data_IF_833779014917
#
_entry.id   IF_833779014917
#
_cell.length_a   1.000
_cell.length_b   1.000
_cell.length_c   1.000
_cell.angle_alpha   90.00
_cell.angle_beta   90.00
_cell.angle_gamma   90.00
#
_symmetry.space_group_name_H-M   'P 1'
#
loop_
_entity.id
_entity.type
_entity.pdbx_description
1 polymer ?
#
# COMPACT_ATOMS: atom_id res chain seq x y z
N UNK A 1 -22.83 24.48 94.92
CA UNK A 1 -23.97 25.38 95.37
C UNK A 1 -25.30 25.83 94.67
N UNK A 2 -26.19 25.49 95.63
CA UNK A 2 -27.66 25.25 94.47
C UNK A 2 -27.74 26.85 94.34
N UNK A 3 -28.71 27.23 93.11
CA UNK A 3 -28.83 28.38 92.56
C UNK A 3 -29.98 29.12 93.77
N UNK A 4 -29.22 31.04 94.00
CA UNK A 4 -30.15 31.50 94.69
C UNK A 4 -31.72 31.82 94.09
N UNK A 5 -32.76 31.71 95.46
CA UNK A 5 -33.91 31.94 95.14
C UNK A 5 -34.24 32.97 94.15
N UNK A 6 -33.74 33.96 93.90
CA UNK A 6 -33.82 34.74 93.12
C UNK A 6 -33.54 34.50 91.44
N UNK A 7 -32.27 33.99 91.45
CA UNK A 7 -32.27 33.02 90.18
C UNK A 7 -33.01 32.21 89.73
N UNK A 8 -33.46 31.50 90.44
CA UNK A 8 -34.28 30.43 90.56
C UNK A 8 -35.99 31.14 89.95
N UNK A 9 -36.39 32.25 90.75
CA UNK A 9 -37.47 33.01 90.26
C UNK A 9 -37.20 33.61 89.00
N UNK A 10 -36.17 34.28 88.41
CA UNK A 10 -36.23 34.42 87.25
C UNK A 10 -35.92 33.90 85.98
N UNK A 11 -35.28 31.97 86.35
CA UNK A 11 -34.88 31.34 85.47
C UNK A 11 -36.52 30.39 85.33
N UNK A 12 -37.57 30.28 86.19
CA UNK A 12 -38.74 30.01 85.63
C UNK A 12 -39.22 30.60 85.52
N UNK A 13 -39.74 32.18 85.35
CA UNK A 13 -39.96 32.84 84.74
C UNK A 13 -39.61 32.76 83.11
N UNK A 14 -38.14 32.98 82.46
CA UNK A 14 -37.78 32.71 81.13
C UNK A 14 -38.64 31.30 81.33
N UNK A 15 -38.11 30.54 81.66
CA UNK A 15 -39.07 29.19 81.35
C UNK A 15 -40.58 28.87 81.00
N UNK A 16 -41.50 29.64 81.54
CA UNK A 16 -42.29 30.05 81.26
C UNK A 16 -42.13 31.00 79.97
N UNK A 17 -42.37 31.80 79.93
CA UNK A 17 -42.28 32.94 78.76
C UNK A 17 -42.01 31.60 77.21
N UNK A 18 -40.50 31.24 77.82
CA UNK A 18 -40.18 29.84 76.60
C UNK A 18 -41.03 28.99 76.03
N UNK A 19 -41.77 28.61 77.30
CA UNK A 19 -43.04 27.25 76.88
C UNK A 19 -43.92 28.01 76.41
N UNK A 20 -44.28 29.44 76.70
CA UNK A 20 -45.50 29.98 75.89
C UNK A 20 -44.94 30.33 74.97
N UNK A 21 -44.07 31.17 74.40
CA UNK A 21 -43.32 30.68 72.79
C UNK A 21 -43.30 29.89 72.27
N UNK A 22 -43.17 28.59 72.43
CA UNK A 22 -43.05 27.28 71.81
C UNK A 22 -44.68 26.60 71.36
N UNK A 23 -45.59 27.46 72.81
CA UNK A 23 -47.16 26.79 72.04
C UNK A 23 -47.42 27.52 70.97
N UNK A 24 -46.87 29.61 70.83
CA UNK A 24 -47.38 29.93 69.96
C UNK A 24 -46.58 29.32 68.61
N UNK A 25 -45.42 28.55 67.96
CA UNK A 25 -44.74 28.69 67.30
C UNK A 25 -45.31 26.99 67.19
N UNK A 26 -45.77 26.37 68.13
CA UNK A 26 -45.99 25.24 67.26
C UNK A 26 -48.03 25.54 66.42
N UNK A 27 -48.50 26.29 67.28
CA UNK A 27 -49.54 26.88 66.18
C UNK A 27 -49.24 27.35 64.81
N UNK A 28 -48.42 28.28 65.39
CA UNK A 28 -47.65 29.40 64.06
C UNK A 28 -47.15 28.67 62.96
N UNK A 29 -46.31 26.98 62.91
CA UNK A 29 -45.73 26.13 62.15
C UNK A 29 -46.64 26.09 61.99
N UNK A 30 -48.30 25.62 62.16
CA UNK A 30 -49.28 24.76 60.90
C UNK A 30 -50.25 26.18 60.38
N UNK A 31 -49.69 27.14 60.24
CA UNK A 31 -50.51 28.44 59.70
C UNK A 31 -49.74 28.54 58.22
N UNK A 32 -50.48 28.77 57.28
CA UNK A 32 -49.71 28.98 55.84
C UNK A 32 -49.30 30.33 56.34
N UNK A 33 -48.59 30.74 55.35
CA UNK A 33 -47.97 31.79 54.76
C UNK A 33 -48.68 33.67 54.47
N UNK A 34 -49.58 32.44 53.74
CA UNK A 34 -51.00 33.61 53.43
C UNK A 34 -52.26 33.11 54.18
N UNK A 35 -52.78 34.31 55.30
CA UNK A 35 -53.88 33.82 55.41
C UNK A 35 -54.90 34.47 54.84
N UNK A 36 -54.85 34.97 53.80
CA UNK A 36 -55.96 35.96 52.94
C UNK A 36 -56.91 34.74 52.19
N UNK A 37 -56.59 33.88 51.76
CA UNK A 37 -57.56 32.76 51.40
C UNK A 37 -58.72 32.51 52.18
N UNK A 38 -58.68 32.59 53.59
CA UNK A 38 -59.03 32.61 54.29
C UNK A 38 -60.56 33.25 54.56
N UNK A 39 -60.44 34.55 54.48
CA UNK A 39 -61.45 35.80 54.01
C UNK A 39 -61.86 35.84 52.58
N UNK A 40 -61.65 35.45 51.52
CA UNK A 40 -62.32 35.29 50.57
C UNK A 40 -63.37 34.39 50.42
N UNK A 41 -64.43 34.60 49.92
CA UNK A 41 -65.77 33.83 49.68
C UNK A 41 -65.16 32.72 48.35
N UNK A 42 -65.15 33.27 47.56
CA UNK A 42 -64.77 32.56 46.33
C UNK A 42 -63.58 31.17 46.96
N UNK A 43 -62.50 31.44 47.94
CA UNK A 43 -61.92 30.63 47.80
C UNK A 43 -62.28 29.38 48.71
N UNK A 44 -63.14 29.63 50.25
CA UNK A 44 -64.38 28.96 50.70
C UNK A 44 -65.23 28.47 50.22
N UNK A 45 -66.08 28.78 49.16
CA UNK A 45 -66.73 28.19 47.88
C UNK A 45 -65.60 27.21 47.51
N UNK A 46 -64.81 27.15 46.68
CA UNK A 46 -64.39 26.36 46.06
C UNK A 46 -63.48 25.44 46.91
N UNK A 47 -63.26 25.57 48.15
CA UNK A 47 -62.95 24.60 49.38
C UNK A 47 -64.43 23.61 49.16
N UNK A 48 -65.34 24.34 49.62
CA UNK A 48 -66.79 23.55 49.71
C UNK A 48 -67.13 22.17 48.93
N UNK A 49 -66.43 22.98 47.30
CA UNK A 49 -66.44 22.41 46.05
C UNK A 49 -65.79 21.17 46.03
N UNK A 50 -64.65 21.29 46.49
CA UNK A 50 -63.32 19.99 46.73
C UNK A 50 -63.82 19.12 47.76
N UNK A 51 -64.32 19.70 48.53
CA UNK A 51 -64.63 18.96 49.94
C UNK A 51 -66.20 17.72 49.77
N UNK A 52 -66.95 18.54 48.91
CA UNK A 52 -68.26 17.70 48.37
C UNK A 52 -67.69 16.57 47.72
N UNK A 53 -66.77 17.19 46.50
CA UNK A 53 -66.56 16.02 45.51
C UNK A 53 -65.45 15.15 46.26
N UNK A 54 -64.62 15.32 47.36
CA UNK A 54 -63.78 14.25 47.88
C UNK A 54 -64.83 13.17 48.96
N UNK A 55 -65.66 13.98 49.30
CA UNK A 55 -67.09 13.13 49.89
C UNK A 55 -68.00 12.05 49.14
N UNK A 56 -68.05 12.68 48.05
CA UNK A 56 -68.60 12.02 46.52
C UNK A 56 -67.75 10.84 46.29
N UNK A 57 -66.07 10.95 45.93
CA UNK A 57 -65.15 10.05 45.14
C UNK A 57 -65.06 9.11 47.05
N UNK A 58 -65.15 9.09 48.18
CA UNK A 58 -64.39 8.26 49.03
C UNK A 58 -64.85 6.36 48.62
N UNK A 59 -65.23 5.97 47.22
CA UNK A 59 -64.78 4.64 46.73
C UNK A 59 -63.71 4.32 45.61
N UNK A 60 -62.94 5.30 44.68
CA UNK A 60 -61.83 5.77 44.49
C UNK A 60 -60.59 6.28 44.69
N UNK A 61 -59.90 4.89 45.29
CA UNK A 61 -58.70 4.96 45.65
C UNK A 61 -57.46 5.89 44.95
N UNK A 62 -56.93 6.74 44.93
CA UNK A 62 -55.65 6.70 44.09
C UNK A 62 -55.57 7.53 43.00
N UNK A 63 -56.34 9.31 42.39
CA UNK A 63 -56.27 9.83 41.85
C UNK A 63 -57.02 11.07 42.27
N UNK A 64 -56.84 11.69 43.53
CA UNK A 64 -57.26 12.98 43.78
C UNK A 64 -56.54 14.31 43.81
N UNK A 65 -55.27 13.88 43.23
CA UNK A 65 -54.14 14.68 43.63
C UNK A 65 -53.61 15.29 42.27
N UNK A 66 -54.26 15.35 40.71
CA UNK A 66 -53.72 15.95 39.77
C UNK A 66 -54.66 16.84 38.69
N UNK A 67 -55.46 17.42 38.96
CA UNK A 67 -56.24 18.76 38.98
C UNK A 67 -56.37 20.11 39.67
N UNK A 68 -55.33 20.74 39.90
CA UNK A 68 -55.33 21.99 39.12
C UNK A 68 -54.18 23.12 39.13
N UNK A 69 -54.26 24.45 38.74
CA UNK A 69 -53.16 25.00 38.69
C UNK A 69 -52.92 25.61 39.72
N UNK A 70 -51.64 27.14 39.60
CA UNK A 70 -51.21 27.93 40.67
C UNK A 70 -52.05 28.20 41.71
N UNK A 71 -53.66 28.14 41.44
CA UNK A 71 -54.74 28.65 41.76
C UNK A 71 -55.11 27.85 43.12
N UNK A 72 -54.88 26.48 43.21
CA UNK A 72 -55.22 25.55 43.83
C UNK A 72 -54.36 25.54 45.75
N UNK A 73 -53.32 26.49 45.43
CA UNK A 73 -52.48 26.78 46.87
C UNK A 73 -53.64 27.46 48.06
N UNK A 74 -54.57 28.41 47.07
CA UNK A 74 -55.68 29.49 47.79
C UNK A 74 -57.30 28.51 48.63
N UNK A 75 -56.81 27.52 47.27
CA UNK A 75 -57.99 26.63 47.86
C UNK A 75 -57.57 25.86 49.02
N UNK A 76 -56.26 25.20 48.73
CA UNK A 76 -56.13 24.44 50.38
C UNK A 76 -55.83 24.92 51.01
N UNK A 77 -55.07 26.36 51.31
CA UNK A 77 -55.23 27.28 52.60
C UNK A 77 -56.57 27.35 53.21
N UNK A 78 -57.42 27.60 52.38
CA UNK A 78 -58.98 27.80 52.55
C UNK A 78 -59.19 26.61 53.46
N UNK A 79 -59.48 25.08 53.10
CA UNK A 79 -59.67 24.11 53.37
C UNK A 79 -59.00 24.02 54.79
N UNK A 80 -58.26 24.72 54.97
CA UNK A 80 -57.52 24.29 56.73
C UNK A 80 -58.55 24.86 57.48
N UNK A 81 -58.96 26.27 57.21
CA UNK A 81 -59.58 26.85 57.84
C UNK A 81 -61.68 26.35 58.14
N UNK A 82 -61.98 25.69 56.88
CA UNK A 82 -63.11 25.75 56.42
C UNK A 82 -63.71 24.87 57.68
N UNK A 83 -63.42 23.64 57.96
CA UNK A 83 -63.68 22.74 59.44
C UNK A 83 -63.72 23.59 60.25
N UNK A 84 -63.22 24.71 60.78
CA UNK A 84 -63.35 25.19 61.85
C UNK A 84 -64.20 26.15 61.97
N UNK A 85 -64.45 26.76 60.72
CA UNK A 85 -65.05 27.83 60.18
C UNK A 85 -66.91 27.47 60.42
N UNK A 86 -67.12 26.34 60.07
CA UNK A 86 -68.29 25.86 59.89
C UNK A 86 -69.01 25.25 61.82
N UNK A 87 -68.15 25.44 62.60
CA UNK A 87 -68.57 25.08 63.90
C UNK A 87 -69.27 26.70 64.37
N UNK A 88 -69.00 27.73 63.15
CA UNK A 88 -69.66 28.99 63.86
C UNK A 88 -70.49 29.75 62.97
N UNK A 89 -70.96 28.45 61.95
CA UNK A 89 -72.00 29.43 61.28
C UNK A 89 -72.02 28.16 59.67
N UNK A 90 -72.51 29.16 58.29
CA UNK A 90 -72.12 28.79 57.14
C UNK A 90 -70.35 29.19 56.89
N UNK A 91 -70.00 28.40 56.38
CA UNK A 91 -68.09 28.50 55.91
C UNK A 91 -67.95 29.57 55.10
N UNK A 92 -69.03 29.54 54.45
CA UNK A 92 -69.43 30.62 53.29
C UNK A 92 -69.47 31.97 53.10
N UNK A 93 -70.34 32.18 54.00
CA UNK A 93 -70.64 33.40 54.98
C UNK A 93 -70.18 34.25 55.67
N UNK A 94 -68.69 34.83 55.52
CA UNK A 94 -67.58 35.94 55.93
C UNK A 94 -68.19 36.82 56.59
N UNK A 95 -69.09 36.99 56.32
CA UNK A 95 -69.44 38.47 56.82
C UNK A 95 -70.60 37.76 58.75
N UNK A 96 -71.28 36.82 58.68
CA UNK A 96 -71.90 36.03 60.04
C UNK A 96 -70.91 35.08 60.33
N UNK A 97 -70.09 34.70 60.13
CA UNK A 97 -69.12 33.83 60.33
C UNK A 97 -67.87 34.81 61.63
N UNK A 98 -68.51 34.45 62.99
CA UNK A 98 -67.54 35.18 63.94
C UNK A 98 -66.00 34.91 63.45
N UNK A 99 -65.67 33.61 63.44
CA UNK A 99 -64.38 33.79 63.24
C UNK A 99 -63.83 34.06 62.22
N UNK A 100 -64.69 33.93 60.67
CA UNK A 100 -64.03 34.80 59.61
C UNK A 100 -63.95 36.05 59.29
N UNK A 101 -65.00 36.51 60.24
CA UNK A 101 -65.05 37.86 60.55
C UNK A 101 -63.40 38.87 61.41
N UNK A 102 -63.12 37.95 62.40
CA UNK A 102 -62.02 38.30 62.95
C UNK A 102 -60.80 38.00 62.27
N UNK A 103 -60.87 37.02 61.31
CA UNK A 103 -59.54 36.48 60.43
C UNK A 103 -59.75 37.69 59.26
N UNK A 104 -60.97 38.32 59.20
CA UNK A 104 -61.06 38.99 57.51
C UNK A 104 -60.72 41.01 58.67
N UNK A 105 -61.14 41.15 59.83
CA UNK A 105 -60.07 42.62 60.81
C UNK A 105 -59.10 42.48 60.61
N UNK A 106 -58.27 40.83 60.87
CA UNK A 106 -57.23 41.09 60.98
C UNK A 106 -56.04 41.19 58.96
N UNK A 107 -56.94 40.52 58.70
CA UNK A 107 -56.26 40.75 57.35
C UNK A 107 -56.38 42.38 56.46
N UNK A 108 -57.28 42.58 56.55
CA UNK A 108 -57.65 43.96 56.54
C UNK A 108 -56.65 45.03 57.23
N UNK A 109 -56.53 44.76 58.57
CA UNK A 109 -55.51 45.86 59.40
C UNK A 109 -53.66 45.41 58.47
N UNK A 110 -53.19 43.81 57.92
CA UNK A 110 -52.13 43.89 57.59
C UNK A 110 -51.98 44.42 56.40
N UNK A 111 -53.03 44.44 55.50
CA UNK A 111 -52.97 45.31 54.25
C UNK A 111 -53.01 46.66 54.57
N UNK A 112 -53.76 46.99 54.73
CA UNK A 112 -53.71 48.93 55.46
C UNK A 112 -52.15 49.05 55.71
N UNK A 113 -51.67 48.05 56.98
CA UNK A 113 -50.43 48.25 57.01
C UNK A 113 -48.98 48.60 56.22
N UNK A 114 -49.09 46.69 54.95
CA UNK A 114 -48.45 47.32 54.21
C UNK A 114 -48.51 48.17 53.33
N UNK A 115 -49.68 48.70 52.84
CA UNK A 115 -50.08 49.85 51.87
C UNK A 115 -49.59 50.84 52.70
N UNK A 116 -49.48 50.99 54.46
CA UNK A 116 -49.06 52.19 54.36
C UNK A 116 -47.38 51.89 54.58
N UNK A 117 -46.57 50.70 54.90
CA UNK A 117 -45.21 50.88 54.93
C UNK A 117 -45.00 50.77 53.66
N UNK A 118 -45.47 50.30 52.60
CA UNK A 118 -45.33 51.14 50.71
C UNK A 118 -45.39 51.87 50.38
N UNK A 119 -46.24 52.82 50.78
CA UNK A 119 -46.49 53.89 50.03
C UNK A 119 -45.61 55.42 51.23
N UNK A 120 -46.07 55.43 52.06
CA UNK A 120 -45.49 56.26 53.15
C UNK A 120 -43.60 56.46 54.05
N UNK A 121 -43.18 54.62 53.54
CA UNK A 121 -42.31 53.64 54.21
C UNK A 121 -42.08 53.79 55.50
N UNK A 122 -43.40 53.78 56.16
CA UNK A 122 -43.46 54.27 57.80
C UNK A 122 -44.75 53.07 58.65
N UNK A 123 -44.94 52.47 59.88
CA UNK A 123 -46.09 52.03 60.21
C UNK A 123 -45.92 52.73 61.42
N UNK A 124 -47.47 53.29 61.75
CA UNK A 124 -47.55 53.31 63.37
C UNK A 124 -47.27 52.61 64.30
N UNK A 125 -46.94 52.75 65.48
CA UNK A 125 -46.93 51.89 66.30
C UNK A 125 -48.22 51.62 66.86
N UNK A 126 -49.15 52.47 66.60
CA UNK A 126 -50.46 52.52 66.96
C UNK A 126 -50.75 50.64 66.28
N UNK A 127 -50.67 50.70 64.97
CA UNK A 127 -51.34 49.78 64.25
C UNK A 127 -50.52 48.48 64.38
N UNK A 128 -49.17 48.33 64.65
CA UNK A 128 -48.50 47.28 65.13
C UNK A 128 -48.90 46.81 66.58
N UNK A 129 -48.59 47.67 67.39
CA UNK A 129 -50.17 46.84 68.65
C UNK A 129 -51.27 46.21 68.21
N UNK A 130 -52.27 47.00 67.44
CA UNK A 130 -53.28 46.48 67.34
C UNK A 130 -53.32 45.14 66.33
N UNK A 131 -52.21 45.16 65.56
CA UNK A 131 -52.17 43.89 64.94
C UNK A 131 -51.39 42.91 65.57
N UNK A 132 -50.68 43.38 66.64
CA UNK A 132 -50.05 41.72 67.45
C UNK A 132 -51.32 41.53 68.64
N UNK A 133 -51.91 42.38 69.06
CA UNK A 133 -53.56 42.19 69.70
C UNK A 133 -54.10 41.37 69.03
N UNK A 134 -54.45 41.72 67.85
CA UNK A 134 -55.13 40.50 66.80
C UNK A 134 -55.10 39.69 66.64
N UNK A 135 -53.63 39.60 66.09
CA UNK A 135 -52.80 38.57 65.95
C UNK A 135 -52.68 37.69 67.12
N UNK A 136 -53.04 37.80 68.58
CA UNK A 136 -52.79 36.93 69.30
C UNK A 136 -54.13 36.57 69.59
N UNK A 137 -55.13 37.31 69.68
CA UNK A 137 -56.71 37.15 69.63
C UNK A 137 -57.02 36.03 68.69
N UNK A 138 -56.67 36.24 67.08
CA UNK A 138 -56.71 34.93 66.34
C UNK A 138 -56.23 33.59 66.60
N UNK A 139 -54.79 33.85 67.61
CA UNK A 139 -54.00 32.75 67.52
C UNK A 139 -54.83 31.99 69.39
N UNK A 140 -55.27 32.65 70.09
CA UNK A 140 -56.06 32.03 70.92
C UNK A 140 -57.07 31.64 70.75
N UNK A 141 -57.94 32.11 69.68
CA UNK A 141 -59.42 31.10 68.84
C UNK A 141 -59.00 30.23 68.61
N UNK A 142 -58.01 30.37 67.42
CA UNK A 142 -57.85 28.87 66.32
C UNK A 142 -57.20 27.81 67.88
N UNK A 143 -56.53 28.04 69.08
CA UNK A 143 -55.67 27.58 69.52
C UNK A 143 -57.00 26.59 70.57
N UNK A 144 -57.92 27.56 71.04
CA UNK A 144 -59.17 26.94 71.81
C UNK A 144 -60.08 25.72 70.91
N UNK A 145 -59.82 26.60 69.62
CA UNK A 145 -60.92 25.17 68.82
C UNK A 145 -60.25 24.40 68.06
N UNK A 146 -59.15 23.85 68.55
CA UNK A 146 -58.11 22.60 68.39
C UNK A 146 -57.52 22.75 67.05
N UNK A 147 -57.50 23.99 66.12
CA UNK A 147 -56.76 24.02 64.96
C UNK A 147 -55.72 23.53 64.81
N UNK A 148 -55.00 22.69 65.92
CA UNK A 148 -53.17 22.59 65.78
C UNK A 148 -53.49 20.72 65.70
N UNK A 149 -54.46 20.20 66.31
CA UNK A 149 -55.14 18.56 66.12
C UNK A 149 -56.05 18.33 64.90
N UNK A 150 -57.03 19.27 64.38
CA UNK A 150 -57.56 19.78 63.27
C UNK A 150 -56.64 18.88 62.16
N UNK A 151 -55.34 19.92 61.93
CA UNK A 151 -54.26 20.04 60.86
C UNK A 151 -53.62 18.80 61.27
N UNK A 152 -53.16 18.59 62.30
CA UNK A 152 -52.33 17.02 62.45
C UNK A 152 -53.33 15.87 62.13
N UNK A 153 -54.68 16.05 62.09
CA UNK A 153 -55.16 14.52 62.15
C UNK A 153 -55.82 14.67 60.81
N UNK A 154 -55.89 16.06 59.72
CA UNK A 154 -55.88 15.93 58.32
C UNK A 154 -54.16 15.65 58.00
N UNK A 155 -53.01 15.69 58.27
CA UNK A 155 -52.22 14.99 57.29
C UNK A 155 -51.76 13.55 57.93
N UNK A 156 -52.34 12.91 58.77
CA UNK A 156 -52.75 11.44 59.15
C UNK A 156 -53.26 11.22 58.00
N UNK A 157 -54.22 11.56 57.93
CA UNK A 157 -55.45 11.02 56.60
C UNK A 157 -54.85 11.09 55.61
N UNK A 158 -54.76 12.18 55.28
CA UNK A 158 -54.00 12.45 53.99
C UNK A 158 -52.05 11.35 53.45
N UNK A 159 -51.50 10.93 55.01
CA UNK A 159 -50.73 9.94 54.19
C UNK A 159 -50.77 8.54 53.96
N UNK A 160 -51.63 8.17 54.08
CA UNK A 160 -52.64 6.99 53.68
C UNK A 160 -52.27 5.98 54.97
N UNK A 161 -52.05 6.23 55.85
CA UNK A 161 -51.72 5.26 57.13
C UNK A 161 -53.03 4.90 57.86
N UNK A 162 -53.39 3.63 56.95
CA UNK A 162 -54.44 2.87 56.98
C UNK A 162 -55.12 2.35 58.54
N UNK A 163 -54.72 3.52 59.85
CA UNK A 163 -55.34 2.76 60.97
C UNK A 163 -56.60 3.96 60.79
N UNK A 164 -57.60 3.13 61.29
CA UNK A 164 -59.53 3.31 61.23
C UNK A 164 -59.88 4.33 62.42
N UNK A 165 -58.98 5.39 62.25
CA UNK A 165 -59.62 6.49 63.61
C UNK A 165 -60.73 7.61 62.95
N UNK A 166 -61.68 7.23 63.78
CA UNK A 166 -62.81 8.10 63.68
C UNK A 166 -62.68 9.25 63.25
N UNK A 167 -63.26 10.20 62.29
CA UNK A 167 -63.32 11.07 61.24
C UNK A 167 -63.61 12.30 61.98
N UNK A 168 -62.61 13.57 62.83
CA UNK A 168 -62.85 14.08 63.47
C UNK A 168 -64.21 15.11 62.43
N UNK A 169 -65.12 15.45 63.13
CA UNK A 169 -66.32 16.48 62.17
C UNK A 169 -65.03 17.98 62.24
N UNK A 170 -64.69 17.88 60.46
CA UNK A 170 -64.15 19.39 60.39
C UNK A 170 -62.68 18.71 59.49
N UNK A 171 -62.30 17.61 59.69
CA UNK A 171 -61.25 16.89 59.39
C UNK A 171 -61.05 16.68 57.94
N UNK A 172 -60.53 16.89 56.98
CA UNK A 172 -60.46 16.67 55.24
C UNK A 172 -59.00 16.41 55.35
N UNK A 173 -58.72 15.06 54.25
CA UNK A 173 -57.34 14.51 53.99
C UNK A 173 -56.42 15.64 53.40
N UNK A 174 -55.53 15.56 53.94
CA UNK A 174 -54.65 16.91 52.51
C UNK A 174 -53.24 16.00 53.15
N UNK A 175 -53.05 15.93 51.70
CA UNK A 175 -51.44 15.62 51.27
C UNK A 175 -50.10 16.31 51.89
N UNK A 176 -49.09 15.51 52.61
CA UNK A 176 -47.91 16.33 53.44
C UNK A 176 -47.56 17.25 52.71
N UNK A 177 -47.14 16.98 51.22
CA UNK A 177 -46.32 17.30 49.79
C UNK A 177 -46.88 18.83 49.50
N UNK A 178 -48.63 18.77 50.15
CA UNK A 178 -49.37 20.04 49.55
C UNK A 178 -48.88 20.88 50.96
N UNK A 179 -49.56 20.43 52.38
CA UNK A 179 -49.48 21.34 53.25
C UNK A 179 -47.71 22.06 53.44
N UNK A 180 -46.56 21.24 53.24
CA UNK A 180 -45.34 21.78 53.66
C UNK A 180 -45.12 22.63 52.18
N UNK A 181 -45.75 22.89 51.15
CA UNK A 181 -45.71 23.90 50.46
C UNK A 181 -46.59 25.54 50.97
N UNK A 182 -47.19 25.46 51.50
CA UNK A 182 -47.97 26.40 52.21
C UNK A 182 -47.57 27.09 53.38
N UNK A 183 -46.84 26.30 54.26
CA UNK A 183 -46.51 26.81 55.62
C UNK A 183 -44.51 26.94 55.69
N UNK A 184 -44.04 27.90 56.07
CA UNK A 184 -42.90 28.14 56.22
C UNK A 184 -42.06 27.26 57.18
N UNK A 185 -40.55 27.05 56.16
CA UNK A 185 -40.49 25.61 57.36
C UNK A 185 -38.71 26.44 57.60
N UNK A 186 -39.11 27.83 57.82
CA UNK A 186 -38.42 28.77 59.09
C UNK A 186 -39.08 28.46 60.20
N UNK A 187 -40.24 28.43 60.35
CA UNK A 187 -41.08 28.32 61.63
C UNK A 187 -40.76 27.31 62.38
N UNK A 188 -40.53 26.02 61.68
CA UNK A 188 -40.30 24.90 62.30
C UNK A 188 -39.08 24.31 62.60
N UNK A 189 -38.13 25.22 62.23
CA UNK A 189 -36.62 25.52 62.16
C UNK A 189 -36.68 26.63 63.52
N UNK A 190 -36.94 27.37 63.76
CA UNK A 190 -37.11 28.68 65.18
C UNK A 190 -37.64 27.90 66.01
N UNK A 191 -38.90 26.91 65.88
CA UNK A 191 -39.36 26.13 66.81
C UNK A 191 -38.36 25.49 67.44
N UNK A 192 -37.68 24.62 66.50
CA UNK A 192 -36.93 23.69 66.76
C UNK A 192 -35.98 24.22 67.88
N UNK A 193 -35.33 25.76 67.11
CA UNK A 193 -34.19 26.43 67.90
C UNK A 193 -35.05 26.50 69.33
N UNK A 194 -36.09 27.29 69.98
CA UNK A 194 -36.31 27.65 70.94
C UNK A 194 -36.56 26.23 71.80
N UNK A 195 -36.93 25.01 71.13
CA UNK A 195 -37.35 23.58 71.78
C UNK A 195 -36.25 23.36 72.51
N UNK A 196 -34.65 23.80 71.68
CA UNK A 196 -33.24 22.99 72.03
C UNK A 196 -32.91 24.29 73.16
N UNK A 197 -33.20 25.53 72.79
CA UNK A 197 -32.87 26.53 74.09
C UNK A 197 -33.66 26.75 75.64
N UNK A 198 -35.36 25.60 75.44
CA UNK A 198 -35.87 25.69 76.54
C UNK A 198 -34.94 23.73 76.79
N UNK A 199 -34.64 22.99 76.65
CA UNK A 199 -33.80 21.73 76.79
C UNK A 199 -32.53 22.58 77.74
N UNK A 200 -31.65 23.43 77.01
CA UNK A 200 -30.29 24.19 77.36
C UNK A 200 -30.56 25.06 78.67
N UNK A 201 -31.99 25.47 78.86
CA UNK A 201 -32.31 26.63 79.70
C UNK A 201 -32.29 25.33 81.16
N UNK A 202 -33.33 24.37 81.22
CA UNK A 202 -33.58 23.50 81.65
C UNK A 202 -32.24 22.43 82.78
N UNK A 203 -31.81 22.35 81.47
CA UNK A 203 -30.13 21.48 82.05
C UNK A 203 -29.42 22.63 82.13
N UNK A 204 -29.11 23.99 82.11
CA UNK A 204 -28.62 24.84 83.16
C UNK A 204 -29.53 25.41 84.54
N UNK A 205 -30.52 25.24 84.53
CA UNK A 205 -31.53 25.62 85.44
C UNK A 205 -31.48 24.17 86.91
N UNK A 206 -30.81 22.75 86.40
CA UNK A 206 -31.02 21.85 87.00
C UNK A 206 -29.45 21.34 87.05
N UNK A 207 -28.28 22.03 86.20
CA UNK A 207 -26.84 22.11 86.59
C UNK A 207 -26.11 22.38 88.10
N UNK A 208 -25.30 21.96 88.20
CA UNK A 208 -24.48 22.02 89.87
C UNK A 208 -23.49 22.78 89.12
N UNK A 209 -23.15 24.00 89.63
CA UNK A 209 -21.52 24.71 89.65
C UNK A 209 -20.41 23.53 89.57
N UNK A 210 -20.40 22.15 90.35
CA UNK A 210 -19.24 21.22 90.02
C UNK A 210 -19.41 20.55 88.52
N UNK A 211 -20.72 20.22 87.78
CA UNK A 211 -20.96 20.09 86.53
C UNK A 211 -20.90 20.94 85.66
N UNK A 212 -20.70 22.24 85.95
CA UNK A 212 -20.34 23.22 85.22
C UNK A 212 -19.17 23.61 84.87
N UNK A 213 -18.46 23.20 85.38
CA UNK A 213 -16.78 23.15 86.00
C UNK A 213 -16.47 22.07 85.12
N UNK A 214 -16.92 20.65 85.29
CA UNK A 214 -16.69 19.84 84.41
C UNK A 214 -16.68 19.83 83.40
N UNK A 215 -18.07 20.54 82.64
CA UNK A 215 -18.48 20.53 81.29
C UNK A 215 -17.54 21.75 80.38
N UNK A 216 -17.26 22.77 81.58
CA UNK A 216 -16.08 23.97 80.43
C UNK A 216 -14.81 22.98 80.52
N UNK A 217 -14.27 22.07 81.46
CA UNK A 217 -13.15 21.25 81.06
C UNK A 217 -13.02 20.47 79.92
N UNK A 218 -14.12 19.73 79.86
CA UNK A 218 -14.20 18.75 78.20
C UNK A 218 -14.65 19.91 76.95
N UNK A 219 -15.18 21.52 77.47
CA UNK A 219 -15.33 21.75 76.08
C UNK A 219 -13.60 22.90 75.56
N UNK A 220 -13.18 22.99 76.81
CA UNK A 220 -11.70 23.42 77.06
C UNK A 220 -11.07 22.51 76.15
N UNK A 221 -10.66 21.14 76.43
CA UNK A 221 -10.24 20.00 76.28
C UNK A 221 -10.38 20.22 74.26
N UNK A 222 -11.71 20.26 74.12
CA UNK A 222 -12.40 20.21 72.73
C UNK A 222 -12.04 21.19 71.70
N UNK A 223 -11.69 22.35 72.07
CA UNK A 223 -11.57 23.41 71.53
C UNK A 223 -9.96 23.41 71.36
N UNK A 224 -9.27 23.21 72.11
CA UNK A 224 -7.73 22.86 71.96
C UNK A 224 -7.24 21.40 71.44
N UNK A 225 -8.10 20.77 71.12
CA UNK A 225 -7.86 19.67 70.12
C UNK A 225 -8.15 19.74 68.58
N UNK A 226 -9.34 20.47 68.24
CA UNK A 226 -9.76 21.25 67.54
C UNK A 226 -8.63 22.58 66.80
N UNK A 227 -8.20 23.38 67.94
CA UNK A 227 -6.87 24.30 67.61
C UNK A 227 -5.56 23.40 67.42
N UNK A 228 -5.27 22.66 67.95
CA UNK A 228 -4.23 21.25 67.17
C UNK A 228 -4.79 20.59 65.67
N UNK A 229 -5.76 20.44 65.52
CA UNK A 229 -5.99 20.16 64.13
C UNK A 229 -6.20 20.58 63.38
N UNK A 230 -6.82 22.01 63.53
CA UNK A 230 -6.40 23.21 62.69
C UNK A 230 -5.00 23.82 62.18
N UNK A 231 -4.45 23.36 63.53
CA UNK A 231 -2.53 23.93 63.14
C UNK A 231 -2.45 22.67 62.52
N UNK A 232 -2.55 21.21 62.61
CA UNK A 232 -1.73 20.35 61.63
C UNK A 232 -2.53 20.25 60.22
N UNK A 233 -3.70 20.65 60.06
CA UNK A 233 -4.38 21.05 58.66
C UNK A 233 -3.39 21.95 57.70
N UNK A 234 -3.30 23.60 59.13
CA UNK A 234 -2.67 24.49 58.40
C UNK A 234 -1.51 24.18 57.62
N UNK A 235 -0.70 22.98 58.75
CA UNK A 235 0.85 22.02 58.24
C UNK A 235 0.72 21.59 57.13
N UNK A 236 -0.23 21.23 56.61
CA UNK A 236 -0.42 20.09 55.42
C UNK A 236 -0.66 20.80 53.97
N UNK A 237 -1.57 21.83 54.44
CA UNK A 237 -1.62 22.95 53.67
C UNK A 237 -0.63 23.25 52.99
N UNK A 238 0.34 24.30 53.90
CA UNK A 238 1.77 24.67 53.50
C UNK A 238 2.60 23.57 52.66
N UNK A 239 2.67 22.21 53.31
CA UNK A 239 3.28 21.12 52.64
C UNK A 239 3.07 21.18 51.38
N UNK A 240 1.59 20.44 51.50
CA UNK A 240 1.11 20.79 50.18
C UNK A 240 1.09 21.89 49.17
N UNK A 241 1.42 22.98 49.35
CA UNK A 241 1.65 24.19 48.29
C UNK A 241 3.11 24.07 47.80
N UNK A 242 3.99 23.70 48.87
CA UNK A 242 5.25 23.53 48.94
C UNK A 242 5.65 22.34 48.07
N UNK A 243 5.23 21.59 47.87
CA UNK A 243 5.03 20.20 46.99
C UNK A 243 5.06 20.53 45.49
N UNK A 244 3.48 21.38 45.57
CA UNK A 244 2.93 21.75 44.66
C UNK A 244 3.63 22.79 43.78
N UNK A 245 4.75 23.53 44.43
CA UNK A 245 5.40 24.71 43.93
C UNK A 245 6.47 23.66 43.00
N UNK A 246 7.21 22.77 43.96
CA UNK A 246 7.88 22.36 43.19
C UNK A 246 8.22 21.26 42.17
N UNK A 247 6.72 20.90 42.36
CA UNK A 247 6.42 19.87 40.94
C UNK A 247 6.06 21.23 39.59
N UNK A 248 5.40 22.35 40.04
CA UNK A 248 5.93 23.29 38.82
C UNK A 248 7.12 23.48 37.95
N UNK A 249 7.96 23.99 39.32
CA UNK A 249 9.37 24.05 38.55
C UNK A 249 10.08 22.98 37.99
N UNK A 250 10.06 21.67 38.48
CA UNK A 250 10.38 20.56 37.67
C UNK A 250 9.69 19.95 36.42
N UNK A 251 8.24 20.60 36.33
CA UNK A 251 7.34 20.46 35.00
C UNK A 251 8.68 21.33 34.04
N UNK A 252 8.59 22.81 34.42
CA UNK A 252 9.14 23.95 33.88
C UNK A 252 10.35 23.71 33.36
N UNK A 253 11.36 23.16 33.94
CA UNK A 253 12.96 22.30 34.10
C UNK A 253 12.44 21.35 32.53
N UNK A 254 11.73 20.60 32.42
CA UNK A 254 11.47 19.18 31.73
C UNK A 254 10.67 20.30 30.19
N UNK A 255 9.82 21.11 30.50
CA UNK A 255 9.37 21.42 29.34
C UNK A 255 10.46 22.34 28.48
N UNK A 256 11.70 22.96 29.27
CA UNK A 256 12.19 23.65 28.83
C UNK A 256 13.81 22.59 27.92
N UNK A 257 13.89 21.51 28.90
CA UNK A 257 14.99 20.18 27.99
C UNK A 257 14.10 20.04 26.86
N UNK A 258 12.68 19.37 27.19
CA UNK A 258 11.85 18.91 25.67
C UNK A 258 12.22 20.45 24.34
N UNK A 259 11.99 21.23 24.68
CA UNK A 259 11.78 22.27 23.66
C UNK A 259 13.42 22.41 22.97
N UNK A 260 14.66 22.29 24.07
CA UNK A 260 15.96 22.05 23.79
C UNK A 260 16.37 21.18 22.72
N UNK A 261 15.49 19.73 23.49
CA UNK A 261 16.22 18.58 22.27
C UNK A 261 15.27 18.75 20.70
N UNK A 262 13.94 19.62 21.21
CA UNK A 262 13.02 19.70 19.60
C UNK A 262 13.66 20.66 18.81
N UNK A 263 14.37 21.55 19.11
CA UNK A 263 15.77 22.83 18.41
C UNK A 263 16.99 22.24 17.96
N UNK A 264 16.84 21.06 18.95
CA UNK A 264 18.38 20.16 18.61
C UNK A 264 17.65 19.42 17.31
N UNK A 265 16.44 18.41 17.31
CA UNK A 265 16.03 17.65 16.21
C UNK A 265 15.57 18.29 15.02
N UNK A 266 15.20 19.18 15.09
CA UNK A 266 15.19 20.15 13.88
C UNK A 266 16.43 20.74 13.36
N UNK A 267 17.48 21.26 13.88
CA UNK A 267 18.64 21.96 13.61
C UNK A 267 19.31 20.15 12.56
N UNK A 268 18.96 19.22 13.49
CA UNK A 268 20.26 18.09 12.65
C UNK A 268 19.46 17.76 11.57
N UNK A 269 17.77 17.82 11.50
CA UNK A 269 16.76 17.69 10.33
C UNK A 269 17.68 18.87 8.98
N UNK A 270 17.66 19.72 9.41
CA UNK A 270 17.82 20.91 8.74
C UNK A 270 19.35 20.77 8.03
N UNK A 271 20.42 20.10 8.78
CA UNK A 271 21.65 19.93 8.41
C UNK A 271 21.38 18.45 7.74
N UNK A 272 21.07 17.75 7.62
CA UNK A 272 20.69 16.17 7.02
C UNK A 272 19.92 16.58 5.45
N UNK A 273 19.21 18.00 5.63
CA UNK A 273 18.59 18.12 4.27
C UNK A 273 19.57 18.78 3.17
N UNK A 274 20.34 19.84 4.00
CA UNK A 274 21.87 20.24 3.50
C UNK A 274 22.69 19.67 2.73
N UNK A 275 22.90 18.13 3.81
CA UNK A 275 23.74 17.18 2.93
C UNK A 275 23.34 16.38 1.94
N UNK A 276 21.87 15.99 1.77
CA UNK A 276 21.44 15.58 1.17
C UNK A 276 21.33 16.15 -0.22
N UNK A 277 21.26 17.43 -0.16
CA UNK A 277 20.61 18.09 -1.45
C UNK A 277 22.17 18.21 -2.14
N UNK A 278 23.49 18.56 -1.35
CA UNK A 278 24.45 18.58 -1.72
C UNK A 278 25.38 17.28 -2.06
N UNK A 279 24.60 16.36 -1.85
CA UNK A 279 24.95 15.03 -2.16
C UNK A 279 24.80 14.38 -3.49
N UNK A 280 23.28 14.53 -3.55
CA UNK A 280 22.25 14.81 -4.58
C UNK A 280 22.34 15.78 -6.16
N UNK A 281 23.03 17.01 -5.79
CA UNK A 281 24.22 17.83 -6.71
C UNK A 281 25.46 17.09 -6.83
N UNK A 282 26.01 17.06 -6.69
CA UNK A 282 27.25 15.94 -6.68
C UNK A 282 27.08 14.81 -7.65
N UNK A 283 25.89 14.14 -6.99
CA UNK A 283 26.03 13.05 -7.88
C UNK A 283 25.19 13.26 -9.52
N UNK A 284 24.58 14.72 -9.44
CA UNK A 284 24.04 14.80 -10.68
C UNK A 284 25.38 15.38 -11.47
N UNK A 285 25.87 15.85 -10.97
CA UNK A 285 27.29 16.61 -11.80
C UNK A 285 28.58 15.06 -12.04
N UNK A 286 28.51 13.85 -11.25
CA UNK A 286 29.08 12.90 -11.56
C UNK A 286 28.28 12.02 -12.36
N UNK A 287 26.74 11.97 -12.89
CA UNK A 287 26.37 11.13 -13.79
C UNK A 287 26.08 12.10 -15.09
N UNK A 288 26.38 13.47 -15.16
CA UNK A 288 26.62 13.83 -16.32
C UNK A 288 28.26 14.52 -16.62
N UNK A 289 29.51 13.98 -16.08
CA UNK A 289 30.14 13.49 -16.20
C UNK A 289 30.76 12.42 -17.31
N UNK A 290 30.10 11.07 -16.51
CA UNK A 290 29.91 10.40 -17.00
C UNK A 290 29.01 10.15 -18.55
N UNK A 291 27.88 10.69 -18.45
CA UNK A 291 27.85 11.03 -19.80
C UNK A 291 28.33 11.47 -20.49
N UNK A 292 28.75 12.57 -20.64
CA UNK A 292 29.85 13.19 -21.21
C UNK A 292 31.02 12.31 -21.64
N UNK A 293 31.70 11.49 -20.73
CA UNK A 293 33.14 10.79 -21.27
C UNK A 293 32.19 9.65 -21.98
N UNK A 294 31.07 8.82 -21.84
CA UNK A 294 30.22 8.15 -22.56
C UNK A 294 30.11 8.45 -23.69
N UNK A 295 29.15 9.45 -24.12
CA UNK A 295 29.18 10.02 -24.92
C UNK A 295 30.62 10.44 -26.14
N UNK A 296 31.75 10.94 -25.64
CA UNK A 296 33.18 11.08 -26.26
C UNK A 296 33.42 9.85 -26.31
N UNK A 297 33.70 8.56 -25.70
CA UNK A 297 33.77 7.54 -26.52
C UNK A 297 33.08 6.68 -27.26
N UNK A 298 32.02 7.08 -27.11
CA UNK A 298 31.07 6.63 -28.24
C UNK A 298 31.49 7.38 -29.85
N UNK A 299 31.76 8.92 -29.62
CA UNK A 299 32.09 9.77 -31.29
C UNK A 299 33.48 9.03 -31.19
N UNK A 300 34.61 8.31 -30.17
CA UNK A 300 35.82 7.95 -30.65
C UNK A 300 35.78 7.01 -31.43
N UNK A 301 34.60 5.73 -31.08
CA UNK A 301 34.66 4.47 -31.56
C UNK A 301 34.09 4.92 -32.93
N UNK A 302 33.11 5.84 -32.83
CA UNK A 302 32.34 6.30 -34.35
C UNK A 302 33.49 6.56 -35.43
N UNK A 303 34.55 7.69 -35.12
CA UNK A 303 35.58 7.66 -35.73
C UNK A 303 36.16 6.50 -36.40
N UNK A 304 36.48 5.70 -34.96
CA UNK A 304 37.50 4.15 -35.41
C UNK A 304 36.69 3.14 -36.20
N UNK A 305 35.40 3.24 -36.57
CA UNK A 305 34.77 2.53 -37.74
C UNK A 305 34.60 3.18 -38.70
N UNK A 306 34.65 4.45 -38.68
CA UNK A 306 34.54 5.22 -40.20
C UNK A 306 35.79 4.90 -40.39
N UNK A 307 36.83 5.13 -39.70
CA UNK A 307 38.49 4.82 -40.41
C UNK A 307 38.57 3.46 -40.67
N UNK A 308 38.12 2.48 -40.05
CA UNK A 308 38.18 1.24 -40.30
C UNK A 308 37.75 0.46 -41.74
N UNK A 309 36.44 1.32 -41.86
CA UNK A 309 35.45 1.20 -42.94
C UNK A 309 36.14 2.04 -44.41
N UNK A 310 36.92 2.90 -43.88
CA UNK A 310 37.38 3.46 -45.27
C UNK A 310 38.64 2.69 -45.51
N UNK A 311 39.38 2.14 -44.22
CA UNK A 311 40.71 1.56 -44.96
C UNK A 311 40.06 -0.31 -45.26
N UNK A 312 38.77 -0.61 -45.07
CA UNK A 312 38.22 -1.48 -45.73
C UNK A 312 38.04 -1.26 -47.04
N UNK A 313 37.40 -0.60 -47.60
CA UNK A 313 36.82 0.42 -49.01
C UNK A 313 38.33 0.28 -49.67
N UNK A 314 39.31 0.82 -49.22
CA UNK A 314 40.26 0.70 -49.97
C UNK A 314 41.37 -0.27 -50.44
N UNK A 315 41.39 -1.67 -49.17
CA UNK A 315 41.80 -2.40 -49.53
C UNK A 315 40.77 -3.21 -50.57
N UNK A 316 39.83 -3.49 -50.38
CA UNK A 316 38.45 -4.08 -51.42
C UNK A 316 38.96 -3.17 -52.71
N UNK A 317 38.80 -2.01 -52.84
CA UNK A 317 39.49 -1.55 -54.46
C UNK A 317 41.06 -1.69 -54.91
N UNK A 318 42.41 -1.87 -53.98
CA UNK A 318 43.03 -2.53 -54.02
C UNK A 318 43.00 -3.80 -54.66
N UNK A 319 42.28 -4.81 -53.98
CA UNK A 319 42.21 -6.22 -54.31
C UNK A 319 41.68 -6.31 -55.65
N UNK A 320 40.46 -5.36 -56.11
CA UNK A 320 39.78 -5.31 -57.51
C UNK A 320 40.67 -5.24 -58.35
N UNK A 321 42.02 -3.66 -58.04
CA UNK A 321 42.98 -3.49 -59.35
C UNK A 321 43.36 -4.89 -59.56
N UNK A 322 44.40 -5.47 -58.60
CA UNK A 322 45.27 -6.58 -58.48
C UNK A 322 44.70 -7.45 -59.20
N UNK A 323 43.24 -8.10 -58.81
CA UNK A 323 42.39 -9.37 -59.92
C UNK A 323 41.93 -8.86 -60.73
N UNK A 324 41.99 -7.28 -61.17
CA UNK A 324 41.64 -7.20 -63.01
C UNK A 324 43.22 -6.96 -63.16
N UNK A 325 44.13 -6.56 -62.79
CA UNK A 325 45.65 -6.87 -63.70
C UNK A 325 46.04 -8.25 -63.44
N UNK A 326 46.17 -9.32 -62.84
CA UNK A 326 45.70 -10.75 -62.83
C UNK A 326 44.46 -11.05 -64.17
N UNK A 327 43.82 -10.59 -63.83
CA UNK A 327 42.68 -11.14 -65.33
C UNK A 327 43.57 -11.00 -66.45
N UNK A 328 44.37 -9.26 -67.00
CA UNK A 328 44.67 -8.94 -67.88
C UNK A 328 45.99 -9.93 -68.36
N UNK A 329 46.85 -10.28 -66.99
CA UNK A 329 47.69 -10.91 -67.51
C UNK A 329 47.45 -12.64 -67.52
N UNK A 330 46.89 -12.99 -67.14
CA UNK A 330 45.96 -14.62 -67.71
C UNK A 330 45.50 -14.40 -68.98
N UNK A 331 44.69 -13.25 -69.27
CA UNK A 331 44.27 -13.21 -70.72
C UNK A 331 45.42 -13.55 -71.75
N UNK A 332 46.34 -12.34 -71.32
CA UNK A 332 47.75 -12.24 -72.01
C UNK A 332 48.76 -13.73 -72.47
N UNK A 333 48.96 -14.43 -70.91
CA UNK A 333 49.18 -15.63 -71.42
C UNK A 333 48.66 -17.07 -71.96
N UNK A 334 46.96 -16.96 -72.37
CA UNK A 334 45.97 -17.60 -72.28
C UNK A 334 46.02 -17.39 -74.35
N UNK A 335 46.07 -15.81 -74.56
CA UNK A 335 46.19 -15.68 -75.51
C UNK A 335 47.78 -16.04 -76.31
N UNK A 336 48.57 -15.96 -75.82
CA UNK A 336 49.72 -16.74 -76.01
C UNK A 336 50.15 -18.23 -76.06
N UNK A 337 49.12 -18.62 -75.28
CA UNK A 337 49.45 -20.34 -75.18
C UNK A 337 48.82 -20.66 -76.27
N UNK A 338 47.70 -20.04 -76.55
CA UNK A 338 46.88 -20.30 -78.18
C UNK A 338 47.49 -19.84 -78.82
N UNK A 339 47.82 -18.88 -79.61
CA UNK A 339 48.91 -18.78 -80.51
C UNK A 339 50.20 -19.39 -80.87
N UNK A 340 51.03 -20.09 -79.25
CA UNK A 340 52.04 -21.45 -79.37
C UNK A 340 50.62 -22.53 -80.01
N UNK A 341 50.10 -23.39 -79.64
CA UNK A 341 49.13 -24.01 -79.95
C UNK A 341 49.10 -23.85 -81.43
N UNK A 342 48.54 -23.00 -81.95
CA UNK A 342 48.27 -22.57 -83.37
C UNK A 342 49.60 -22.73 -84.65
N UNK A 343 50.57 -22.17 -83.63
CA UNK A 343 51.74 -22.41 -84.51
C UNK A 343 52.39 -23.82 -84.14
N UNK A 344 52.17 -24.43 -83.54
CA UNK A 344 52.84 -26.31 -83.19
C UNK A 344 51.62 -26.86 -84.53
N UNK A 345 50.41 -26.43 -84.43
CA UNK A 345 49.39 -27.23 -84.98
C UNK A 345 49.75 -27.23 -86.59
N UNK A 346 50.47 -26.06 -87.01
CA UNK A 346 50.78 -25.67 -88.05
C UNK A 346 52.07 -26.06 -88.38
N UNK A 347 53.10 -26.33 -87.71
CA UNK A 347 54.26 -26.79 -87.88
C UNK A 347 54.44 -28.14 -87.86
N UNK A 348 53.40 -28.99 -87.58
CA UNK A 348 52.66 -30.15 -87.05
C UNK A 348 52.00 -30.64 -88.56
N UNK A 349 50.90 -29.55 -89.12
CA UNK A 349 50.55 -30.39 -90.27
C UNK A 349 51.33 -29.79 -91.16
N UNK A 350 52.22 -28.84 -91.42
CA UNK A 350 53.10 -29.20 -92.30
C UNK A 350 54.25 -30.32 -92.49
N UNK A 351 54.78 -30.91 -91.38
CA UNK A 351 55.62 -31.91 -91.05
C UNK A 351 54.94 -33.22 -91.60
N UNK A 352 53.59 -33.06 -91.40
CA UNK A 352 52.48 -34.11 -92.00
C UNK A 352 52.55 -33.86 -93.14
N UNK A 353 52.39 -32.89 -94.03
CA UNK A 353 52.88 -32.74 -95.15
C UNK A 353 54.24 -33.40 -96.01
N UNK A 354 55.02 -32.87 -95.56
CA UNK A 354 56.15 -33.07 -96.03
C UNK A 354 56.49 -34.52 -95.67
N UNK A 355 56.13 -35.39 -94.73
CA UNK A 355 56.16 -36.71 -94.49
C UNK A 355 55.39 -37.55 -95.58
N UNK A 356 54.06 -37.39 -95.64
CA UNK A 356 53.41 -37.90 -96.69
C UNK A 356 54.00 -37.55 -98.23
N UNK A 357 54.34 -36.62 -98.38
CA UNK A 357 55.22 -36.09 -99.55
C UNK A 357 56.56 -37.45 -99.62
N UNK A 358 57.17 -37.28 -98.51
CA UNK A 358 58.54 -38.33 -98.68
C UNK A 358 58.02 -39.55 -98.73
N UNK A 359 56.79 -40.15 -97.93
CA UNK A 359 56.45 -41.45 -97.85
C UNK A 359 55.99 -41.90 -99.65
N UNK A 360 55.29 -40.85 -100.28
CA UNK A 360 55.20 -40.80 -101.49
C UNK A 360 56.48 -41.56 -102.76
N UNK A 361 57.52 -40.39 -102.17
CA UNK A 361 58.64 -40.34 -103.28
C UNK A 361 59.28 -41.89 -102.81
N UNK A 362 59.22 -42.04 -101.71
CA UNK A 362 59.93 -43.62 -101.19
C UNK A 362 59.23 -44.46 -102.19
N UNK A 363 57.42 -44.66 -101.79
CA UNK A 363 57.11 -45.11 -102.88
C UNK A 363 57.08 -45.21 -104.02
N UNK A 364 57.26 -44.34 -105.01
CA UNK A 364 58.12 -43.83 -106.17
C UNK A 364 59.21 -44.50 -106.59
N UNK A 365 59.75 -43.93 -105.82
CA UNK A 365 61.42 -45.07 -106.08
C UNK A 365 61.57 -46.24 -105.25
N UNK A 366 60.50 -47.07 -104.68
CA UNK A 366 60.56 -48.23 -104.57
C UNK A 366 59.99 -49.03 -106.27
N UNK A 367 59.06 -48.07 -106.03
CA UNK A 367 58.71 -48.91 -107.67
C UNK A 367 59.76 -48.71 -108.87
N UNK A 368 60.54 -47.94 -108.79
CA UNK A 368 61.31 -47.69 -109.92
C UNK A 368 62.59 -48.66 -109.44
N UNK A 369 63.08 -48.93 -108.02
CA UNK A 369 63.83 -49.95 -108.78
C UNK A 369 63.75 -51.44 -108.47
N UNK A 370 61.55 -51.45 -108.32
CA UNK A 370 61.28 -52.98 -108.65
C UNK A 370 61.58 -53.00 -110.30
N UNK A 371 61.50 -51.91 -111.16
CA UNK A 371 61.08 -52.13 -111.99
C UNK A 371 62.37 -52.24 -112.98
N UNK A 372 64.01 -51.30 -112.51
CA UNK A 372 64.92 -51.63 -112.73
C UNK A 372 65.44 -53.17 -112.72
N UNK A 373 65.47 -53.33 -111.65
CA UNK A 373 65.69 -55.39 -111.00
C UNK A 373 65.30 -55.96 -112.24
N UNK A 374 63.60 -55.76 -112.28
CA UNK A 374 62.95 -56.33 -113.44
C UNK A 374 63.99 -56.19 -114.88
N UNK A 375 64.15 -55.43 -114.98
CA UNK A 375 65.44 -55.28 -116.09
C UNK A 375 66.48 -55.83 -116.09
N UNK A 376 66.68 -55.72 -114.94
CA UNK A 376 68.50 -56.18 -114.88
C UNK A 376 68.20 -57.60 -115.01
N UNK A 377 67.18 -58.43 -113.99
CA UNK A 377 66.90 -59.73 -114.20
C UNK A 377 66.31 -60.46 -115.91
N UNK A 378 65.78 -59.66 -116.84
CA UNK A 378 65.83 -59.54 -118.43
C UNK A 378 66.98 -59.51 -118.87
N UNK A 379 68.00 -58.78 -118.59
CA UNK A 379 68.87 -58.52 -119.13
C UNK A 379 70.35 -59.60 -118.81
N UNK A 380 70.29 -60.05 -117.55
CA UNK A 380 70.70 -61.15 -117.03
C UNK A 380 70.52 -62.59 -117.45
N UNK A 381 69.56 -62.72 -117.91
CA UNK A 381 68.62 -63.68 -118.97
C UNK A 381 69.24 -63.62 -120.17
N UNK A 382 68.82 -62.85 -120.66
CA UNK A 382 69.49 -62.36 -122.55
C UNK A 382 71.38 -62.68 -122.18
N UNK A 383 71.83 -62.19 -121.19
CA UNK A 383 73.49 -62.56 -121.29
C UNK A 383 73.78 -63.72 -121.12
N UNK A 384 72.88 -64.61 -120.24
CA UNK A 384 72.83 -65.49 -120.16
C UNK A 384 72.92 -67.13 -121.06
N UNK A 385 71.85 -66.56 -122.19
CA UNK A 385 71.85 -66.78 -123.44
C UNK A 385 72.40 -66.46 -124.45
N UNK A 386 73.38 -65.54 -124.21
CA UNK A 386 74.29 -65.23 -125.03
C UNK A 386 75.58 -65.74 -125.52
N UNK A 387 75.83 -66.31 -123.51
CA UNK A 387 77.14 -66.75 -123.55
C UNK A 387 76.87 -68.36 -123.99
N UNK A 388 75.30 -68.82 -123.42
CA UNK A 388 75.34 -70.24 -123.89
C UNK A 388 75.39 -70.44 -125.30
N UNK A 389 74.58 -69.33 -126.28
CA UNK A 389 75.15 -69.59 -128.07
C UNK A 389 76.41 -69.15 -128.39
N UNK A 390 77.40 -68.32 -127.80
CA UNK A 390 78.77 -68.11 -127.93
C UNK A 390 79.76 -69.72 -127.70
N UNK A 391 78.82 -70.35 -126.71
CA UNK A 391 79.77 -71.52 -126.22
C UNK A 391 79.31 -72.73 -127.15
N UNK A 392 78.18 -72.49 -127.18
CA UNK A 392 77.66 -73.81 -129.12
C UNK A 392 78.17 -73.39 -130.00
N UNK A 393 78.17 -72.10 -130.73
CA UNK A 393 79.31 -71.61 -131.46
C UNK A 393 80.62 -71.86 -131.66
N UNK A 394 81.59 -71.66 -130.51
CA UNK A 394 82.41 -72.42 -130.26
C UNK A 394 82.76 -74.04 -130.25
N UNK A 395 82.33 -74.35 -129.63
CA UNK A 395 81.66 -76.03 -129.86
C UNK A 395 81.42 -76.48 -131.07
N UNK A 396 80.29 -75.56 -132.02
CA UNK A 396 80.29 -75.92 -133.50
C UNK A 396 81.82 -75.98 -134.31
N UNK A 397 82.43 -74.52 -133.99
CA UNK A 397 83.74 -74.12 -134.58
C UNK A 397 84.89 -75.67 -134.48
N UNK A 398 85.28 -76.03 -132.87
CA UNK A 398 86.19 -77.11 -133.17
C UNK A 398 85.44 -78.33 -134.03
N UNK A 399 84.14 -78.43 -133.97
CA UNK A 399 83.58 -79.94 -134.20
C UNK A 399 83.94 -79.84 -135.95
N UNK A 400 83.83 -78.88 -136.35
CA UNK A 400 84.35 -78.19 -137.96
C UNK A 400 85.28 -78.43 -138.28
N UNK A 401 86.46 -78.16 -137.28
CA UNK A 401 87.87 -78.23 -137.40
C UNK A 401 88.22 -79.77 -136.90
N UNK A 402 87.87 -80.51 -136.11
CA UNK A 402 88.05 -81.73 -135.40
C UNK A 402 87.54 -82.74 -137.19
N UNK A 403 86.31 -82.25 -137.88
CA UNK A 403 85.85 -82.75 -138.74
C UNK A 403 87.39 -82.40 -139.87
N UNK A 404 87.42 -81.44 -140.30
CA UNK A 404 88.14 -80.77 -140.82
C UNK A 404 89.80 -81.95 -141.26
N UNK A 405 90.42 -81.90 -139.90
CA UNK A 405 91.01 -82.34 -139.48
C UNK A 405 91.30 -84.31 -140.01
N UNK A 406 90.21 -85.22 -140.05
CA UNK A 406 89.88 -86.64 -140.05
C UNK A 406 89.58 -86.55 -141.24
N UNK A 407 88.83 -85.46 -142.07
CA UNK A 407 88.82 -85.60 -143.88
C UNK A 407 90.15 -85.19 -144.34
N UNK A 408 91.08 -84.70 -144.40
CA UNK A 408 92.36 -83.95 -144.27
C UNK A 408 93.43 -85.82 -143.96
N UNK A 409 93.09 -86.07 -142.92
CA UNK A 409 94.11 -87.18 -142.66
C UNK A 409 93.49 -88.44 -143.49
N UNK A 410 92.30 -88.70 -143.69
CA UNK A 410 91.81 -89.59 -144.45
C UNK A 410 91.62 -89.53 -146.12
N UNK A 411 91.85 -88.21 -146.59
CA UNK A 411 92.29 -87.51 -147.99
C UNK A 411 94.04 -88.29 -147.94
N UNK A 412 94.99 -87.57 -146.93
CA UNK A 412 96.07 -88.24 -147.24
C UNK A 412 96.39 -89.43 -147.16
N UNK A 413 95.30 -90.32 -145.93
CA UNK A 413 95.67 -91.97 -146.21
C UNK A 413 95.34 -92.51 -148.06
N UNK A 414 94.55 -92.23 -147.83
CA UNK A 414 93.97 -92.34 -149.58
C UNK A 414 94.73 -91.78 -150.44
N UNK A 415 95.67 -90.66 -150.45
CA UNK A 415 96.97 -90.70 -151.65
C UNK A 415 97.78 -91.37 -151.58
N UNK A 416 98.32 -91.81 -150.26
CA UNK A 416 99.60 -92.28 -150.27
C UNK A 416 98.82 -93.90 -150.43
N UNK A 417 97.55 -94.53 -150.21
CA UNK A 417 97.01 -95.71 -150.67
C UNK A 417 97.52 -95.24 -152.51
N UNK A 418 97.07 -94.30 -153.25
CA UNK A 418 97.08 -93.96 -154.52
C UNK A 418 98.64 -94.05 -155.16
N UNK A 419 99.43 -93.33 -154.33
CA UNK A 419 100.72 -93.65 -154.44
C UNK A 419 101.79 -94.93 -154.66
N UNK A 420 101.36 -95.67 -153.60
CA UNK A 420 102.00 -96.69 -153.47
C UNK A 420 101.22 -97.96 -154.28
N UNK A 421 99.78 -97.84 -155.04
CA UNK A 421 99.49 -98.19 -156.00
C UNK A 421 99.85 -97.95 -157.57
N UNK A 422 100.05 -97.05 -157.39
CA UNK A 422 100.99 -96.44 -158.55
C UNK A 422 102.40 -96.40 -158.27
N UNK A 423 103.41 -96.65 -157.66
CA UNK A 423 104.57 -97.00 -157.64
C UNK A 423 104.88 -98.55 -157.52
N UNK A 424 103.85 -99.34 -157.53
CA UNK A 424 103.69 -101.10 -157.37
C UNK A 424 103.45 -101.32 -158.90
N UNK A 425 102.47 -100.92 -159.25
CA UNK A 425 101.95 -100.16 -160.44
C UNK A 425 103.24 -100.47 -161.56
N UNK A 426 103.57 -99.63 -161.48
CA UNK A 426 105.12 -99.02 -162.25
C UNK A 426 106.56 -100.00 -162.20
N UNK A 427 106.45 -100.46 -160.83
CA UNK A 427 107.48 -101.49 -160.48
C UNK A 427 107.23 -102.97 -161.23
N UNK A 428 105.73 -103.56 -161.42
CA UNK A 428 105.40 -104.28 -161.85
C UNK A 428 105.68 -104.42 -163.78
N UNK A 429 105.06 -103.32 -164.08
CA UNK A 429 105.92 -102.79 -165.68
C UNK A 429 107.15 -102.67 -165.55
N UNK A 430 107.64 -102.77 -165.17
CA UNK A 430 109.38 -102.89 -164.92
C UNK A 430 109.82 -104.10 -164.44
N UNK A 431 109.45 -104.47 -164.14
CA UNK A 431 109.00 -106.14 -163.61
C UNK A 431 109.08 -107.19 -164.93
N UNK A 432 107.84 -106.68 -165.33
CA UNK A 432 107.66 -107.76 -167.15
C UNK A 432 108.36 -106.85 -168.00
N UNK A 433 108.66 -106.00 -168.18
CA UNK A 433 110.02 -105.79 -169.00
C UNK A 433 111.33 -106.28 -169.26
N UNK A 434 111.72 -106.37 -167.51
CA UNK A 434 112.86 -107.22 -167.18
C UNK A 434 112.55 -108.70 -167.65
N UNK A 435 112.00 -109.01 -167.25
CA UNK A 435 111.83 -110.48 -167.49
C UNK A 435 111.90 -111.24 -169.07
N UNK A 436 111.77 -110.12 -170.18
CA UNK A 436 111.68 -110.30 -171.31
C UNK A 436 113.24 -109.98 -171.80
N UNK A 437 113.96 -110.04 -170.98
CA UNK A 437 115.58 -109.09 -171.50
C UNK A 437 116.64 -110.12 -170.56
N UNK A 438 116.33 -110.82 -169.86
CA UNK A 438 117.25 -112.34 -169.49
C UNK A 438 116.66 -113.25 -169.93
N UNK A 439 117.36 -114.22 -171.23
CA UNK A 439 117.79 -115.55 -171.38
C UNK A 439 116.59 -116.05 -172.30
N UNK A 440 116.43 -116.47 -173.71
CA UNK A 440 117.97 -115.71 -174.87
C UNK A 440 119.21 -116.73 -174.38
N UNK A 441 119.57 -117.17 -173.64
CA UNK A 441 120.90 -117.23 -172.53
C UNK A 441 120.58 -118.96 -171.96
N UNK A 442 119.64 -119.64 -172.71
CA UNK A 442 119.78 -121.55 -172.25
C UNK A 442 119.12 -121.75 -173.39
N UNK A 443 119.28 -122.78 -174.33
CA UNK A 443 118.34 -124.13 -175.36
C UNK A 443 116.99 -123.76 -175.36
#
# INVERSE_FOLDING_TARGET
MEMDRLTRRQADRIEYVMRDLLRDLQLIAFLPVDLYPWTRRSCLEAARNLLAEASMNQGMNGAAAQIYGEDDNSTYVAQLIYGLAERYGDATDVDNNELLLQMTEFAELEREMLDTATSVGAVDEYDINRHHKLFRAVLDTLQQEGYTELVAHSLKWGSGDDSAVAQPPGAYPMEPSVFNRLVDPGMLSLQRTVECLCELLVVRNTSTVTEDIHNYKILHEAVNKEKSSSADVKALKREYHEIREARRTEVAALQAEVRQLEDEIEYTRSVLELELSAFGEANAKLEEERQVEEEERINALKEEAEHLKQKLDGLIAANQGEAATLRTQRAKKEAAVSAAITEYDTQMATLHAASVALNKETEEDTEAIVALDGELGALCTERNEYELEKYIEEMREKHYERMHEQTTRYASTIQACFRAYLTRVNFERGLANSKRKRKRKNK
#
